data_IF_539016117770
#
_entry.id   IF_539016117770
#
_cell.length_a   1.000
_cell.length_b   1.000
_cell.length_c   1.000
_cell.angle_alpha   90.00
_cell.angle_beta   90.00
_cell.angle_gamma   90.00
#
_symmetry.space_group_name_H-M   'P 1'
#
loop_
_entity.id
_entity.type
_entity.pdbx_description
1 polymer ?
#
# COMPACT_ATOMS: atom_id res chain seq x y z
N UNK A 1 13.04 -4.69 6.73
CA UNK A 1 14.00 -3.48 7.94
C UNK A 1 12.94 -1.75 6.95
N UNK A 2 13.23 -2.32 5.36
CA UNK A 2 12.95 -1.01 4.89
C UNK A 2 11.43 -0.65 4.65
N UNK A 3 10.60 -1.37 4.59
CA UNK A 3 8.89 -1.12 4.68
C UNK A 3 8.94 -0.04 6.02
N UNK A 4 9.00 -0.03 6.92
CA UNK A 4 9.15 0.60 8.52
C UNK A 4 9.85 1.33 8.20
N UNK A 5 11.23 1.69 7.74
CA UNK A 5 11.57 2.84 7.17
C UNK A 5 11.42 3.93 6.50
N UNK A 6 10.76 3.28 5.44
CA UNK A 6 9.57 4.08 4.46
C UNK A 6 8.25 4.37 4.74
N UNK A 7 7.69 4.07 5.82
CA UNK A 7 6.40 4.34 6.25
C UNK A 7 6.96 5.54 7.58
N UNK A 8 8.10 5.34 8.56
CA UNK A 8 8.39 6.20 9.01
C UNK A 8 8.96 7.70 8.14
N UNK A 9 9.63 7.55 7.10
CA UNK A 9 9.94 8.62 6.35
C UNK A 9 8.54 9.44 5.69
N UNK A 10 7.45 8.83 5.07
CA UNK A 10 6.26 8.93 4.71
C UNK A 10 5.49 9.86 5.72
N UNK A 11 5.55 9.28 7.09
CA UNK A 11 4.43 9.66 8.40
C UNK A 11 5.43 10.75 8.94
N UNK A 12 6.56 10.90 9.37
CA UNK A 12 7.47 12.32 9.38
C UNK A 12 6.69 13.93 8.38
N UNK A 13 6.35 13.13 6.89
CA UNK A 13 5.72 13.83 5.96
C UNK A 13 4.39 14.14 6.14
N UNK A 14 4.10 14.19 7.32
CA UNK A 14 2.53 13.91 7.65
C UNK A 14 1.48 13.49 6.25
N UNK A 15 2.27 12.21 5.87
CA UNK A 15 1.38 11.49 4.53
C UNK A 15 1.26 10.14 4.83
N UNK A 16 -0.09 9.40 4.86
CA UNK A 16 -0.45 8.22 5.19
C UNK A 16 -0.93 7.28 3.89
N UNK A 17 -0.27 6.49 3.77
CA UNK A 17 -0.27 5.43 2.74
C UNK A 17 -1.91 5.12 1.97
N UNK A 18 -2.38 4.91 2.98
CA UNK A 18 -4.15 4.09 3.15
C UNK A 18 -4.18 2.49 2.46
N UNK A 19 -3.46 2.03 1.68
CA UNK A 19 -3.20 1.01 0.99
C UNK A 19 -2.06 0.11 1.39
N UNK A 20 -1.26 0.10 2.43
CA UNK A 20 0.06 -0.59 2.73
C UNK A 20 -0.60 -2.38 2.43
N UNK A 21 0.42 -2.73 1.61
CA UNK A 21 0.47 -4.15 1.04
C UNK A 21 1.42 -4.85 0.56
N UNK A 22 1.83 -6.20 0.40
CA UNK A 22 2.97 -6.51 -0.10
C UNK A 22 2.94 -6.16 -2.18
N UNK A 23 1.61 -6.62 -2.46
CA UNK A 23 1.20 -5.76 -3.71
C UNK A 23 1.44 -4.21 -4.13
N UNK A 24 1.49 -3.59 -2.94
CA UNK A 24 2.14 -2.09 -3.24
C UNK A 24 3.85 -1.69 -2.70
N UNK A 25 4.58 -2.77 -2.94
CA UNK A 25 5.93 -3.02 -3.13
C UNK A 25 6.89 -3.17 -3.97
N UNK A 26 7.68 -2.95 -4.31
CA UNK A 26 8.57 -2.79 -5.64
C UNK A 26 10.12 -3.58 -4.78
N UNK A 27 10.52 -4.69 -5.55
CA UNK A 27 11.95 -5.24 -4.84
C UNK A 27 12.19 -5.03 -6.15
N UNK A 28 13.60 -4.14 -5.77
CA UNK A 28 14.96 -3.26 -6.90
C UNK A 28 15.85 -4.90 -7.01
N UNK A 29 16.72 -4.42 -7.80
CA UNK A 29 17.64 -5.57 -8.15
C UNK A 29 19.00 -5.71 -7.20
N UNK A 30 18.89 -4.78 -6.42
CA UNK A 30 19.78 -4.78 -4.76
C UNK A 30 19.45 -5.50 -3.77
N UNK A 31 17.92 -6.21 -4.15
CA UNK A 31 16.82 -6.73 -3.31
C UNK A 31 16.48 -5.79 -2.03
N UNK A 32 16.47 -4.25 -2.45
CA UNK A 32 15.99 -3.44 -0.94
C UNK A 32 14.41 -3.29 -1.59
N UNK A 33 13.83 -3.00 -0.47
CA UNK A 33 11.91 -3.05 -1.01
C UNK A 33 12.00 -1.37 -0.85
N UNK A 34 10.99 -1.04 -1.84
CA UNK A 34 10.40 0.36 -1.97
C UNK A 34 8.89 0.28 -1.96
N UNK A 35 8.59 1.02 -1.19
CA UNK A 35 7.08 1.32 -0.78
C UNK A 35 6.24 2.03 -2.07
N UNK A 36 5.47 1.77 -2.50
CA UNK A 36 4.93 2.59 -4.14
C UNK A 36 3.40 2.67 -3.72
N UNK A 37 3.20 3.42 -4.80
CA UNK A 37 1.84 4.12 -5.39
C UNK A 37 1.72 4.86 -6.17
N UNK A 38 0.53 4.11 -7.17
CA UNK A 38 0.38 4.63 -8.54
C UNK A 38 -1.22 4.88 -8.33
N UNK A 39 -2.02 3.59 -7.61
CA UNK A 39 -3.70 3.73 -8.26
C UNK A 39 -4.15 2.92 -8.67
N UNK A 40 -2.73 2.21 -8.95
CA UNK A 40 -3.08 0.57 -10.36
C UNK A 40 -3.23 -0.96 -9.41
N UNK A 41 -3.04 -0.59 -7.90
CA UNK A 41 -3.40 -2.12 -7.67
C UNK A 41 -4.94 -2.44 -7.39
N UNK A 42 -5.81 -1.32 -7.44
CA UNK A 42 -7.18 -1.98 -7.53
C UNK A 42 -7.39 -2.48 -8.80
N UNK A 43 -7.07 -1.82 -10.02
CA UNK A 43 -7.19 -2.88 -11.57
C UNK A 43 -6.31 -3.77 -11.38
N UNK A 44 -5.08 -4.31 -11.15
CA UNK A 44 -4.54 -5.27 -11.13
C UNK A 44 -4.62 -6.20 -10.03
N UNK A 45 -5.27 -6.03 -8.83
CA UNK A 45 -5.52 -7.20 -7.96
C UNK A 45 -6.78 -6.86 -7.14
N UNK A 46 -7.81 -6.54 -8.47
CA UNK A 46 -9.27 -6.70 -7.96
C UNK A 46 -9.92 -7.56 -6.80
N UNK A 47 -9.25 -8.64 -6.64
CA UNK A 47 -9.71 -9.60 -5.81
C UNK A 47 -9.46 -9.27 -4.13
N UNK A 48 -8.34 -8.42 -4.22
CA UNK A 48 -7.72 -7.76 -2.69
C UNK A 48 -8.60 -6.81 -2.03
N UNK A 49 -9.58 -6.38 -3.00
CA UNK A 49 -10.18 -4.89 -2.92
C UNK A 49 -11.83 -5.37 -3.04
N UNK A 50 -12.46 -4.79 -1.61
CA UNK A 50 -13.92 -5.17 -1.41
C UNK A 50 -14.57 -3.38 -1.83
N UNK A 51 -15.58 -3.69 -3.33
CA UNK A 51 -16.23 -2.60 -3.49
C UNK A 51 -17.58 -2.26 -2.86
N UNK A 52 -17.44 -0.91 -2.13
CA UNK A 52 -18.57 -0.49 -1.70
C UNK A 52 -18.92 1.01 -2.57
N UNK A 53 -20.16 0.95 -3.21
CA UNK A 53 -20.64 2.39 -4.13
C UNK A 53 -19.71 2.31 -5.18
N UNK A 54 -19.24 3.57 -5.50
CA UNK A 54 -17.69 3.65 -6.26
C UNK A 54 -16.35 3.83 -5.69
N UNK A 55 -16.15 3.37 -4.67
CA UNK A 55 -15.21 3.46 -3.71
C UNK A 55 -14.56 1.78 -3.49
N UNK A 56 -13.33 1.66 -4.07
CA UNK A 56 -12.37 -0.02 -3.74
C UNK A 56 -11.76 0.47 -2.70
N UNK A 57 -11.85 -0.85 -1.48
CA UNK A 57 -11.60 -0.87 -0.13
C UNK A 57 -10.80 -1.99 0.53
N UNK A 58 -9.23 -1.83 0.29
CA UNK A 58 -8.67 -3.06 1.02
C UNK A 58 -8.67 -3.73 1.97
N UNK A 59 -9.76 -4.01 2.25
CA UNK A 59 -10.53 -4.27 3.93
C UNK A 59 -9.81 -5.16 4.70
N UNK A 60 -8.71 -6.17 3.62
CA UNK A 60 -8.17 -7.29 4.81
C UNK A 60 -6.50 -6.63 5.06
N UNK A 61 -6.19 -4.85 4.98
CA UNK A 61 -5.27 -4.67 5.24
C UNK A 61 -5.67 -3.41 5.77
N UNK A 62 -6.79 -3.57 6.46
CA UNK A 62 -7.49 -1.86 6.94
C UNK A 62 -7.25 -2.35 8.25
N UNK A 63 -7.24 -1.15 9.44
CA UNK A 63 -7.66 -1.49 10.79
C UNK A 63 -8.86 -0.89 11.21
N UNK A 64 -9.18 -1.68 12.29
CA UNK A 64 -10.50 -1.68 12.55
C UNK A 64 -11.44 -0.49 13.14
N UNK A 65 -10.58 0.33 13.39
CA UNK A 65 -10.97 1.81 14.72
C UNK A 65 -11.77 2.86 13.10
#
# INVERSE_FOLDING_TARGET
>A
LDIVTGLDVLHNHKYVHRDLAARNCLVTSDLTVKIGDYGLAEEKFPVDYFKWQNYMFPIRWMAPE
#
